data_IF_882422242553
#
_entry.id   IF_882422242553
#
_cell.length_a   1.000
_cell.length_b   1.000
_cell.length_c   1.000
_cell.angle_alpha   90.00
_cell.angle_beta   90.00
_cell.angle_gamma   90.00
#
_symmetry.space_group_name_H-M   'P 1'
#
loop_
_entity.id
_entity.type
_entity.pdbx_description
1 polymer ?
#
# COMPACT_ATOMS: atom_id res chain seq x y z
N UNK A 1 -2.52 36.21 -18.92
CA UNK A 1 -2.06 35.38 -19.73
C UNK A 1 -2.32 33.96 -19.22
N UNK A 2 -3.94 33.38 -19.46
CA UNK A 2 -4.51 31.93 -18.80
C UNK A 2 -4.38 31.02 -19.19
N UNK A 3 -3.64 29.76 -18.83
CA UNK A 3 -3.63 28.36 -19.41
C UNK A 3 -4.96 28.03 -19.47
N UNK A 4 -5.99 28.31 -21.05
CA UNK A 4 -7.06 28.09 -21.83
C UNK A 4 -6.67 26.28 -22.26
N UNK A 5 -5.84 26.17 -22.45
CA UNK A 5 -5.63 24.27 -23.10
C UNK A 5 -5.10 23.51 -21.85
N UNK A 6 -4.77 23.55 -20.81
CA UNK A 6 -5.36 22.32 -20.19
C UNK A 6 -6.42 21.54 -19.49
N UNK A 7 -6.13 20.72 -20.62
CA UNK A 7 -7.66 19.82 -20.44
C UNK A 7 -7.69 18.94 -18.97
N UNK A 8 -8.85 19.40 -18.32
CA UNK A 8 -9.22 19.34 -16.95
C UNK A 8 -9.05 17.36 -16.89
N UNK A 9 -9.01 16.66 -17.83
CA UNK A 9 -8.86 15.48 -17.68
C UNK A 9 -7.30 15.25 -17.71
N UNK A 10 -6.60 15.83 -17.99
CA UNK A 10 -4.73 15.30 -17.69
C UNK A 10 -4.55 15.73 -16.55
N UNK A 11 -5.53 17.00 -15.47
CA UNK A 11 -4.92 17.60 -13.99
C UNK A 11 -5.56 16.36 -13.51
N UNK A 12 -7.17 16.11 -13.70
CA UNK A 12 -8.06 15.07 -12.58
C UNK A 12 -7.42 13.80 -13.25
N UNK A 13 -6.49 13.00 -14.14
CA UNK A 13 -5.81 12.03 -13.97
C UNK A 13 -4.41 12.30 -13.28
N UNK A 14 -3.75 12.97 -13.23
CA UNK A 14 -2.54 13.23 -12.33
C UNK A 14 -2.73 13.16 -10.90
N UNK A 15 -4.26 13.85 -10.12
CA UNK A 15 -4.68 14.10 -9.09
C UNK A 15 -5.02 12.58 -8.76
N UNK A 16 -6.01 11.68 -9.46
CA UNK A 16 -6.12 10.25 -9.54
C UNK A 16 -4.95 9.39 -9.10
N UNK A 17 -3.82 9.57 -9.80
CA UNK A 17 -2.66 8.64 -9.97
C UNK A 17 -1.60 8.73 -8.72
N UNK A 18 -1.87 10.52 -8.08
CA UNK A 18 -1.02 10.94 -6.91
C UNK A 18 -1.70 9.87 -5.70
N UNK A 19 -2.81 10.17 -5.86
CA UNK A 19 -3.69 9.24 -5.14
C UNK A 19 -3.86 7.68 -5.09
N UNK A 20 -3.65 7.30 -5.91
CA UNK A 20 -3.34 5.70 -6.15
C UNK A 20 -2.16 5.55 -5.29
N UNK A 21 -0.75 6.34 -5.53
CA UNK A 21 0.67 5.90 -5.02
C UNK A 21 0.09 5.81 -3.99
N UNK A 22 -0.11 6.93 -3.34
CA UNK A 22 -0.15 7.14 -1.68
C UNK A 22 -1.22 6.24 -0.68
N UNK A 23 -2.20 5.60 -1.55
CA UNK A 23 -3.34 4.11 -1.22
C UNK A 23 -1.86 2.99 -1.43
N UNK A 24 -1.34 2.95 -2.22
CA UNK A 24 -0.51 1.95 -2.32
C UNK A 24 0.72 1.78 -1.63
N UNK A 25 0.82 2.99 -0.96
CA UNK A 25 2.43 3.15 0.49
C UNK A 25 1.30 2.49 1.24
N UNK A 26 0.42 3.29 1.72
CA UNK A 26 -0.62 3.23 2.78
C UNK A 26 -0.69 1.59 2.63
N UNK A 27 -0.85 0.64 1.53
CA UNK A 27 -0.95 -0.79 1.60
C UNK A 27 0.19 -1.68 1.82
N UNK A 28 1.20 -0.90 1.39
CA UNK A 28 2.42 -1.85 1.27
C UNK A 28 2.74 -1.92 3.70
N UNK A 29 2.73 -0.69 3.82
CA UNK A 29 3.43 -0.10 5.42
C UNK A 29 2.25 -0.78 6.04
N UNK A 30 1.09 -0.81 5.62
CA UNK A 30 -0.62 -1.85 6.90
C UNK A 30 -0.13 -2.98 6.81
N UNK A 31 -0.14 -3.70 8.15
CA UNK A 31 -0.24 -5.05 8.34
C UNK A 31 -1.85 -5.80 8.45
N UNK A 32 -2.25 -5.55 7.62
CA UNK A 32 -3.32 -5.93 7.79
C UNK A 32 -4.00 -6.57 6.03
N UNK A 33 -2.98 -7.17 5.57
CA UNK A 33 -3.72 -8.06 4.37
C UNK A 33 -4.14 -9.20 5.14
N UNK A 34 -4.13 -10.04 6.03
CA UNK A 34 -4.83 -10.93 6.18
C UNK A 34 -5.05 -10.99 7.74
N UNK A 35 -6.15 -11.74 8.55
CA UNK A 35 -6.51 -11.51 9.62
C UNK A 35 -6.76 -12.97 10.12
N UNK A 36 -5.90 -13.57 11.17
CA UNK A 36 -6.62 -14.65 11.81
C UNK A 36 -7.05 -14.67 13.40
N UNK A 37 -8.04 -14.75 13.78
CA UNK A 37 -8.81 -14.82 15.01
C UNK A 37 -8.56 -16.66 15.71
N UNK A 38 -7.68 -16.73 16.13
CA UNK A 38 -7.32 -17.58 16.94
C UNK A 38 -8.27 -18.08 18.11
N UNK A 39 -9.21 -18.56 18.10
CA UNK A 39 -10.44 -18.56 19.59
C UNK A 39 -9.34 -20.18 20.21
N UNK A 40 -9.57 -19.92 21.51
CA UNK A 40 -9.25 -21.24 22.42
C UNK A 40 -10.86 -21.49 23.40
N UNK A 41 -11.08 -22.66 23.30
CA UNK A 41 -12.17 -23.31 24.25
C UNK A 41 -11.36 -23.18 25.56
N UNK A 42 -10.35 -23.00 26.02
CA UNK A 42 -10.22 -23.19 27.28
C UNK A 42 -10.46 -21.78 27.80
N UNK A 43 -10.79 -22.13 29.08
CA UNK A 43 -11.42 -20.83 29.94
C UNK A 43 -10.47 -20.22 30.86
N UNK A 44 -8.88 -20.63 30.52
CA UNK A 44 -7.57 -19.95 31.54
C UNK A 44 -6.74 -19.49 30.12
N UNK A 45 -7.38 -19.74 29.02
CA UNK A 45 -6.30 -18.56 27.90
C UNK A 45 -7.27 -17.77 27.21
N UNK A 46 -6.35 -16.88 26.53
CA UNK A 46 -7.09 -15.75 26.28
C UNK A 46 -6.93 -15.48 24.51
N UNK A 47 -8.39 -15.19 24.08
CA UNK A 47 -8.31 -15.81 22.73
C UNK A 47 -7.31 -14.15 21.43
N UNK A 48 -6.13 -14.59 20.56
CA UNK A 48 -5.48 -14.02 20.27
C UNK A 48 -6.10 -14.03 18.65
N UNK A 49 -5.30 -12.65 18.02
CA UNK A 49 -5.39 -12.12 16.89
C UNK A 49 -4.31 -11.96 16.05
N UNK A 50 -3.75 -12.69 14.96
CA UNK A 50 -2.83 -12.74 14.37
C UNK A 50 -3.07 -11.99 12.91
N UNK A 51 -2.42 -10.63 12.77
CA UNK A 51 -2.47 -9.35 11.61
C UNK A 51 -0.95 -9.60 11.11
N UNK A 52 -1.20 -10.68 9.41
CA UNK A 52 -0.41 -10.59 8.37
C UNK A 52 -0.27 -9.97 7.71
N UNK A 53 0.88 -8.74 8.08
CA UNK A 53 1.05 -8.10 6.79
C UNK A 53 2.06 -8.79 5.97
N UNK A 54 2.61 -7.88 4.52
CA UNK A 54 3.29 -8.23 3.81
C UNK A 54 4.94 -8.49 4.23
N UNK A 55 5.46 -7.15 5.39
CA UNK A 55 7.01 -7.40 5.52
C UNK A 55 6.62 -7.88 6.99
N UNK A 56 5.93 -7.54 7.61
CA UNK A 56 5.72 -7.82 9.21
C UNK A 56 4.66 -8.95 9.72
N UNK A 57 4.88 -9.49 10.88
CA UNK A 57 3.43 -10.41 11.36
C UNK A 57 3.58 -9.71 12.76
N UNK A 58 2.25 -8.91 13.17
CA UNK A 58 2.18 -9.07 14.68
C UNK A 58 0.86 -10.11 15.23
N UNK A 59 1.30 -10.53 16.38
CA UNK A 59 0.18 -11.34 17.04
C UNK A 59 -0.31 -10.30 18.27
N UNK A 60 -1.81 -10.29 18.27
CA UNK A 60 -2.33 -9.42 19.54
C UNK A 60 -3.18 -10.58 20.56
N UNK A 61 -3.49 -10.33 21.53
CA UNK A 61 -4.31 -10.27 22.66
C UNK A 61 -5.52 -9.70 22.01
N UNK A 62 -6.59 -10.65 22.15
CA UNK A 62 -7.87 -9.76 22.18
C UNK A 62 -8.68 -8.82 23.06
N UNK A 63 -8.82 -7.55 21.91
CA UNK A 63 -9.15 -6.39 23.06
C UNK A 63 -7.59 -5.61 23.78
N UNK A 64 -6.31 -6.37 23.37
CA UNK A 64 -5.15 -5.11 23.78
C UNK A 64 -4.46 -4.84 22.28
N UNK A 65 -4.41 -3.98 22.16
CA UNK A 65 -3.74 -2.54 20.58
C UNK A 65 -2.00 -3.04 21.10
N UNK A 66 -1.77 -3.84 21.63
CA UNK A 66 -0.35 -4.38 21.52
C UNK A 66 0.30 -5.47 21.05
N UNK A 67 1.53 -5.76 20.37
CA UNK A 67 1.66 -6.68 19.56
C UNK A 67 2.48 -7.42 20.06
N UNK A 68 2.39 -8.72 20.91
CA UNK A 68 3.03 -9.17 21.57
C UNK A 68 4.11 -10.43 21.40
N UNK A 69 3.60 -10.66 20.17
CA UNK A 69 4.56 -10.65 18.87
C UNK A 69 5.09 -10.26 17.79
N UNK A 70 6.31 -9.46 17.34
CA UNK A 70 6.21 -8.96 16.54
C UNK A 70 7.21 -9.45 15.47
N UNK A 71 7.43 -9.76 14.37
CA UNK A 71 8.34 -10.55 13.30
C UNK A 71 8.35 -9.67 12.31
N UNK A 72 9.77 -8.90 12.30
CA UNK A 72 10.05 -8.61 11.25
C UNK A 72 10.67 -9.07 10.35
N UNK A 73 11.13 -10.33 10.36
CA UNK A 73 11.48 -11.29 9.32
C UNK A 73 10.89 -12.16 8.89
N UNK A 74 9.53 -12.19 8.78
CA UNK A 74 7.85 -12.47 8.56
C UNK A 74 8.31 -12.60 6.88
N UNK A 75 8.82 -11.69 6.25
CA UNK A 75 9.04 -11.63 4.66
C UNK A 75 9.82 -12.84 4.29
N UNK A 76 10.64 -13.33 4.71
CA UNK A 76 11.90 -14.64 4.56
C UNK A 76 10.41 -15.40 4.53
N UNK A 77 9.74 -15.88 5.16
CA UNK A 77 9.31 -16.96 6.10
C UNK A 77 8.03 -17.11 5.38
N UNK A 78 7.68 -15.69 4.75
CA UNK A 78 6.07 -16.37 3.92
C UNK A 78 6.31 -17.46 2.56
N UNK A 79 5.30 -18.80 3.01
CA UNK A 79 5.61 -19.66 2.16
C UNK A 79 4.07 -19.44 1.25
N UNK A 80 3.07 -18.30 1.27
CA UNK A 80 2.10 -18.14 0.33
C UNK A 80 1.91 -17.70 -0.32
N UNK A 81 1.61 -18.27 -1.78
CA UNK A 81 2.10 -17.84 -2.92
C UNK A 81 1.19 -16.22 -3.28
N UNK A 82 0.34 -16.22 -2.76
CA UNK A 82 -0.63 -14.90 -2.88
C UNK A 82 0.04 -13.84 -1.97
N UNK A 83 0.52 -13.78 -0.56
CA UNK A 83 1.60 -12.79 -0.13
C UNK A 83 2.82 -12.83 -0.66
N UNK A 84 3.54 -13.59 -1.76
CA UNK A 84 4.62 -13.47 -2.03
C UNK A 84 4.60 -12.83 -3.70
N UNK A 85 3.39 -13.21 -4.07
CA UNK A 85 3.31 -12.41 -5.27
C UNK A 85 3.09 -10.69 -5.25
N UNK A 86 2.40 -10.58 -3.90
CA UNK A 86 1.86 -9.14 -3.50
C UNK A 86 3.09 -8.31 -2.94
N UNK A 87 4.32 -9.11 -2.98
CA UNK A 87 5.46 -9.02 -1.91
C UNK A 87 6.00 -8.10 -3.28
N UNK A 88 6.01 -8.75 -4.80
CA UNK A 88 6.46 -8.86 -5.74
C UNK A 88 5.68 -7.06 -6.52
N UNK A 89 4.49 -7.64 -6.88
CA UNK A 89 3.46 -6.77 -7.41
C UNK A 89 3.53 -4.95 -7.16
N UNK A 90 3.47 -5.14 -5.35
CA UNK A 90 3.18 -3.95 -5.11
C UNK A 90 4.55 -2.65 -5.46
N UNK A 91 5.83 -3.59 -5.02
CA UNK A 91 7.02 -2.42 -5.43
C UNK A 91 6.89 -2.09 -7.29
N UNK A 92 6.64 -3.05 -8.29
CA UNK A 92 6.81 -2.68 -9.18
C UNK A 92 5.01 -1.85 -9.61
N UNK A 93 4.29 -1.83 -9.08
CA UNK A 93 2.69 -1.17 -9.54
C UNK A 93 3.41 -0.17 -8.86
N UNK A 94 3.95 0.25 -7.85
CA UNK A 94 4.79 1.96 -7.31
C UNK A 94 5.46 1.79 -8.17
N UNK A 95 6.68 1.62 -8.76
CA UNK A 95 7.92 2.14 -9.78
C UNK A 95 7.27 2.75 -10.98
N UNK A 96 6.04 1.62 -11.96
CA UNK A 96 5.11 1.97 -12.94
C UNK A 96 4.43 3.19 -12.38
N UNK A 97 3.91 4.10 -11.56
CA UNK A 97 2.73 4.62 -10.96
C UNK A 97 3.69 5.86 -11.04
N UNK A 98 4.87 6.24 -10.25
CA UNK A 98 6.05 6.87 -10.40
C UNK A 98 6.48 7.12 -12.03
N UNK A 99 6.70 6.32 -12.32
CA UNK A 99 7.15 6.76 -13.83
C UNK A 99 5.95 7.14 -15.13
N UNK A 100 5.03 6.72 -14.56
CA UNK A 100 3.57 7.39 -15.20
C UNK A 100 3.52 8.91 -14.86
N UNK A 101 3.31 8.93 -13.53
CA UNK A 101 3.11 10.41 -12.74
C UNK A 101 4.38 11.13 -13.39
N UNK A 102 5.64 11.16 -13.22
CA UNK A 102 6.41 11.63 -13.94
C UNK A 102 6.58 12.32 -15.25
N UNK A 103 5.72 11.30 -16.29
CA UNK A 103 5.29 11.65 -17.81
C UNK A 103 4.15 12.37 -17.63
N UNK A 104 3.35 12.43 -17.00
CA UNK A 104 2.00 13.56 -17.01
C UNK A 104 2.44 14.80 -16.52
N UNK A 105 3.45 14.88 -15.66
CA UNK A 105 4.19 16.43 -15.21
C UNK A 105 5.58 17.06 -16.56
N UNK A 106 5.60 16.00 -16.80
CA UNK A 106 6.65 16.49 -18.39
C UNK A 106 5.16 16.98 -19.20
N UNK A 107 4.39 15.87 -19.71
CA UNK A 107 3.57 16.78 -20.55
C UNK A 107 3.14 17.77 -20.31
N UNK A 108 2.43 17.86 -18.98
CA UNK A 108 1.99 19.37 -18.36
C UNK A 108 2.73 20.54 -18.50
N UNK A 109 4.15 20.39 -18.09
CA UNK A 109 4.59 20.92 -18.03
C UNK A 109 5.23 21.93 -19.61
N UNK A 110 5.32 20.69 -20.84
CA UNK A 110 5.47 21.20 -22.23
C UNK A 110 4.10 21.80 -22.76
N UNK A 111 3.41 21.42 -22.05
CA UNK A 111 1.99 22.35 -22.57
C UNK A 111 1.58 23.45 -21.74
N UNK A 112 2.05 23.48 -21.10
CA UNK A 112 1.86 24.82 -20.28
C UNK A 112 2.90 26.12 -20.78
N UNK A 113 4.17 25.36 -21.06
CA UNK A 113 5.26 26.89 -21.20
C UNK A 113 5.92 26.71 -22.62
N UNK A 114 5.20 25.75 -23.26
CA UNK A 114 5.30 26.11 -25.49
C UNK A 114 4.15 26.96 -25.62
N UNK A 115 3.08 27.16 -25.32
CA UNK A 115 2.16 27.90 -25.74
C UNK A 115 2.22 29.45 -25.93
N UNK A 116 3.43 29.67 -26.61
CA UNK A 116 4.27 31.05 -26.90
C UNK A 116 4.05 31.55 -28.52
#
# INVERSE_FOLDING_TARGET
>A
MGCRDVHAATVLAFLSGTAALSGLIAATLLPNWRQMRLYTFNKNEKNVTVYTGLWIKCVRFDGSKDCVIYDTEWYIAVDQLDLRVLQLALPISMLTTVLALFLCLIGMCNTAFVST
#
